data_IF_812248898633
#
_entry.id   IF_812248898633
#
_cell.length_a   1.000
_cell.length_b   1.000
_cell.length_c   1.000
_cell.angle_alpha   90.00
_cell.angle_beta   90.00
_cell.angle_gamma   90.00
#
_symmetry.space_group_name_H-M   'P 1'
#
loop_
_entity.id
_entity.type
_entity.pdbx_description
1 polymer ?
#
# COMPACT_ATOMS: atom_id res chain seq x y z
N UNK A 1 6.29 -11.27 16.80
CA UNK A 1 4.88 -10.29 17.02
C UNK A 1 4.06 -10.31 18.69
N UNK A 2 3.56 -9.56 18.95
CA UNK A 2 3.41 -9.66 20.56
C UNK A 2 1.83 -10.47 20.57
N UNK A 3 1.75 -10.70 22.00
CA UNK A 3 0.12 -11.83 22.30
C UNK A 3 -0.47 -11.32 21.72
N UNK A 4 -1.20 -9.89 21.67
CA UNK A 4 -2.03 -9.39 21.74
C UNK A 4 -2.29 -9.45 19.92
N UNK A 5 -1.89 -9.01 19.19
CA UNK A 5 -1.01 -9.19 17.23
C UNK A 5 -1.63 -10.66 17.26
N UNK A 6 -0.75 -11.64 18.24
CA UNK A 6 -1.75 -13.20 18.03
C UNK A 6 -3.20 -13.48 17.84
N UNK A 7 -3.94 -12.72 18.46
CA UNK A 7 -5.19 -12.85 19.15
C UNK A 7 -6.54 -12.13 17.45
N UNK A 8 -5.42 -11.57 16.81
CA UNK A 8 -6.29 -10.96 15.71
C UNK A 8 -6.51 -11.91 14.70
N UNK A 9 -7.43 -12.09 13.88
CA UNK A 9 -7.65 -12.95 13.01
C UNK A 9 -6.78 -13.31 11.67
N UNK A 10 -6.47 -11.65 11.24
CA UNK A 10 -5.52 -11.59 10.43
C UNK A 10 -5.01 -10.22 10.08
N UNK A 11 -3.90 -9.51 10.01
CA UNK A 11 -3.32 -8.59 10.07
C UNK A 11 -2.68 -8.43 8.32
N UNK A 12 -2.86 -7.30 7.47
CA UNK A 12 -2.25 -7.09 6.32
C UNK A 12 -1.64 -5.80 6.76
N UNK A 13 -0.07 -5.91 6.48
CA UNK A 13 0.94 -4.29 6.61
C UNK A 13 1.29 -4.25 5.33
N UNK A 14 1.27 -3.41 4.91
CA UNK A 14 2.03 -2.56 3.83
C UNK A 14 2.55 -1.46 4.43
N UNK A 15 4.06 -1.77 4.06
CA UNK A 15 5.29 -0.95 3.84
C UNK A 15 5.71 -0.45 3.11
N UNK A 16 5.34 1.10 2.57
CA UNK A 16 5.92 1.60 1.49
C UNK A 16 7.38 2.38 2.01
N UNK A 17 8.46 2.06 1.18
CA UNK A 17 9.56 2.51 1.24
C UNK A 17 9.96 3.45 0.26
N UNK A 18 10.33 4.65 1.06
CA UNK A 18 10.16 5.96 0.34
C UNK A 18 11.45 6.51 0.06
N UNK A 19 12.22 6.40 -0.99
CA UNK A 19 13.73 6.63 -1.18
C UNK A 19 13.42 8.59 -0.86
N UNK A 20 14.22 8.92 -0.22
CA UNK A 20 14.59 10.42 0.47
C UNK A 20 15.82 10.49 0.80
N UNK A 21 15.96 11.36 1.99
CA UNK A 21 17.56 11.73 2.61
C UNK A 21 17.24 12.47 3.47
N UNK A 22 16.98 11.54 5.08
CA UNK A 22 17.46 10.17 5.15
C UNK A 22 16.09 9.34 4.45
N UNK A 23 16.13 7.68 4.07
CA UNK A 23 14.75 7.55 3.48
C UNK A 23 13.93 7.08 4.48
N UNK A 24 12.70 7.11 4.09
CA UNK A 24 11.62 7.13 5.09
C UNK A 24 10.60 5.42 4.84
N UNK A 25 9.79 4.87 6.11
CA UNK A 25 9.78 3.52 5.70
C UNK A 25 7.64 4.96 6.50
N UNK A 26 6.61 4.12 5.44
CA UNK A 26 5.40 4.24 5.64
C UNK A 26 4.44 3.16 5.64
N UNK A 27 4.65 2.85 7.33
CA UNK A 27 4.11 1.47 7.46
C UNK A 27 2.74 1.16 7.92
N UNK A 28 1.89 0.64 7.38
CA UNK A 28 0.03 0.39 7.45
C UNK A 28 -0.20 -0.26 7.88
N UNK A 29 -1.01 -0.56 8.85
CA UNK A 29 -1.54 -1.82 9.62
C UNK A 29 -2.59 -1.87 9.54
N UNK A 30 -3.34 -2.98 8.84
CA UNK A 30 -4.92 -2.81 8.82
C UNK A 30 -5.39 -4.43 9.60
N UNK A 31 -6.16 -4.34 10.63
CA UNK A 31 -6.46 -5.72 11.19
C UNK A 31 -7.92 -6.28 11.02
N UNK A 32 -8.16 -7.52 10.70
CA UNK A 32 -9.21 -7.81 10.08
C UNK A 32 -10.26 -8.17 11.50
N UNK A 33 -11.78 -7.59 11.46
CA UNK A 33 -12.63 -8.66 12.76
C UNK A 33 -12.90 -9.91 12.46
N UNK A 34 -12.46 -10.48 11.23
CA UNK A 34 -13.18 -11.73 11.21
C UNK A 34 -12.02 -12.53 10.62
N UNK A 35 -11.78 -13.80 10.79
CA UNK A 35 -11.11 -14.53 9.47
C UNK A 35 -11.36 -14.74 8.38
N UNK A 36 -9.97 -14.67 7.80
CA UNK A 36 -10.31 -14.48 5.94
C UNK A 36 -10.95 -15.70 5.89
N UNK A 37 -11.84 -15.47 4.95
CA UNK A 37 -12.23 -16.60 3.87
C UNK A 37 -11.72 -16.83 3.17
N UNK A 38 -10.58 -18.51 3.16
CA UNK A 38 -9.89 -19.26 2.11
C UNK A 38 -10.02 -19.22 0.90
N UNK A 39 -10.99 -19.44 0.24
CA UNK A 39 -11.76 -19.62 -1.19
C UNK A 39 -11.98 -17.95 -1.58
N UNK A 40 -11.91 -16.69 -0.87
CA UNK A 40 -11.88 -15.42 -1.26
C UNK A 40 -10.96 -15.02 -2.34
N UNK A 41 -11.01 -13.96 -3.26
CA UNK A 41 -9.90 -13.35 -3.85
C UNK A 41 -8.53 -13.27 -2.78
N UNK A 42 -8.74 -12.61 -1.70
CA UNK A 42 -7.94 -11.84 -0.30
C UNK A 42 -7.33 -13.46 0.22
N UNK A 43 -8.01 -14.72 0.29
CA UNK A 43 -7.21 -15.67 0.81
C UNK A 43 -6.16 -16.77 -0.07
N UNK A 44 -7.09 -16.24 -1.65
CA UNK A 44 -6.00 -16.94 -2.65
C UNK A 44 -4.80 -16.14 -2.49
N UNK A 45 -4.80 -14.62 -2.48
CA UNK A 45 -3.98 -13.31 -2.26
C UNK A 45 -2.87 -13.85 -1.44
N UNK A 46 -2.95 -13.87 -0.03
CA UNK A 46 -2.38 -14.33 0.70
C UNK A 46 -1.51 -15.95 0.89
N UNK A 47 -2.33 -16.82 0.31
CA UNK A 47 -1.87 -18.01 0.35
C UNK A 47 -1.19 -18.30 -1.31
N UNK A 48 -0.47 -17.47 -2.25
CA UNK A 48 -0.37 -17.08 -3.46
C UNK A 48 0.93 -17.29 -3.58
N UNK A 49 1.34 -17.43 -4.95
CA UNK A 49 2.62 -17.19 -5.26
C UNK A 49 2.66 -15.79 -5.35
N UNK A 50 4.06 -15.29 -5.31
CA UNK A 50 4.22 -13.86 -5.75
C UNK A 50 4.30 -13.19 -7.08
N UNK A 51 3.96 -14.32 -8.06
CA UNK A 51 3.75 -13.85 -9.75
C UNK A 51 2.21 -13.49 -9.19
N UNK A 52 1.50 -13.97 -8.18
CA UNK A 52 -0.28 -13.64 -8.14
C UNK A 52 -0.58 -12.68 -7.74
N UNK A 53 0.54 -12.05 -6.92
CA UNK A 53 0.79 -11.05 -5.96
C UNK A 53 0.40 -9.94 -6.81
N UNK A 54 1.78 -9.84 -7.28
CA UNK A 54 2.18 -8.73 -8.68
C UNK A 54 1.33 -8.48 -9.28
N UNK A 55 0.87 -9.35 -9.97
CA UNK A 55 -0.50 -9.20 -11.29
C UNK A 55 -1.56 -8.24 -10.44
N UNK A 56 -1.91 -8.63 -9.41
CA UNK A 56 -2.97 -8.35 -9.00
C UNK A 56 -3.14 -7.03 -8.06
N UNK A 57 -1.82 -6.83 -6.75
CA UNK A 57 -1.70 -5.91 -6.01
C UNK A 57 -1.90 -4.20 -6.48
N UNK A 58 -3.29 -3.84 -5.78
CA UNK A 58 -3.49 -2.80 -6.68
C UNK A 58 -3.24 -1.22 -5.54
N UNK A 59 -3.04 -0.18 -5.99
CA UNK A 59 -3.13 1.38 -5.13
C UNK A 59 -4.32 2.28 -5.97
N UNK A 60 -4.47 2.89 -5.43
CA UNK A 60 -5.35 4.18 -5.61
C UNK A 60 -5.16 5.14 -4.91
N UNK A 61 -4.30 6.28 -5.43
CA UNK A 61 -4.31 7.36 -4.88
C UNK A 61 -5.11 8.75 -4.89
N UNK A 62 -5.59 9.34 -4.35
CA UNK A 62 -6.24 10.42 -4.62
C UNK A 62 -5.74 12.03 -3.67
N UNK A 63 -4.82 12.94 -4.63
CA UNK A 63 -4.60 14.38 -4.19
C UNK A 63 -5.99 14.93 -3.60
N UNK A 64 -6.75 15.07 -2.43
CA UNK A 64 -7.86 15.94 -1.66
C UNK A 64 -7.72 16.83 -1.97
N UNK A 65 -6.62 17.71 -1.38
CA UNK A 65 -6.04 18.86 -1.25
C UNK A 65 -4.36 19.28 -1.91
N UNK A 66 -3.94 20.16 -1.89
CA UNK A 66 -2.81 20.43 -2.39
C UNK A 66 -2.76 20.96 -3.69
N UNK A 67 -1.44 21.43 -4.25
CA UNK A 67 -0.48 22.26 -5.84
C UNK A 67 -1.42 20.98 -6.81
N UNK A 68 -2.02 21.90 -7.71
CA UNK A 68 -2.24 21.46 -9.02
C UNK A 68 -1.39 20.36 -9.84
N UNK A 69 0.08 20.83 -9.79
CA UNK A 69 0.65 19.66 -10.58
C UNK A 69 1.15 18.79 -9.56
N UNK A 70 1.10 18.77 -8.52
CA UNK A 70 0.94 17.44 -7.79
C UNK A 70 0.19 16.34 -8.04
N UNK A 71 -1.34 16.82 -8.09
CA UNK A 71 -2.80 16.28 -8.45
C UNK A 71 -2.10 15.87 -9.69
N UNK A 72 -1.68 16.31 -10.66
CA UNK A 72 -1.36 15.75 -12.28
C UNK A 72 -0.40 14.70 -12.00
N UNK A 73 0.96 15.05 -11.25
CA UNK A 73 1.47 14.11 -11.31
C UNK A 73 1.12 12.74 -10.68
N UNK A 74 0.55 12.91 -9.72
CA UNK A 74 0.35 11.18 -9.07
C UNK A 74 -1.51 11.06 -9.61
N UNK A 75 -1.78 11.51 -10.29
CA UNK A 75 -3.16 11.18 -10.98
C UNK A 75 -4.41 10.61 -9.89
N UNK A 76 -5.20 9.73 -10.59
CA UNK A 76 -6.18 9.03 -9.68
C UNK A 76 -6.89 7.98 -10.29
N UNK A 77 -5.46 7.57 -11.33
CA UNK A 77 -6.16 6.11 -11.56
C UNK A 77 -5.19 5.01 -10.71
N UNK A 78 -6.59 4.10 -10.58
CA UNK A 78 -5.51 2.58 -9.98
C UNK A 78 -3.85 2.75 -10.44
N UNK A 79 -3.31 2.24 -10.42
CA UNK A 79 -1.92 1.50 -10.55
C UNK A 79 -1.99 0.11 -10.13
N UNK A 80 -1.02 -0.73 -10.58
CA UNK A 80 -1.49 -1.97 -10.48
C UNK A 80 0.41 -2.39 -9.60
N UNK A 81 0.67 -1.96 -8.60
CA UNK A 81 2.25 -1.36 -8.07
C UNK A 81 2.91 -2.62 -7.63
N UNK A 82 2.48 -3.98 -7.76
CA UNK A 82 3.22 -5.12 -8.17
C UNK A 82 3.74 -5.18 -9.23
N UNK A 83 3.40 -4.66 -10.43
CA UNK A 83 3.78 -4.58 -11.52
C UNK A 83 4.55 -3.43 -11.99
N UNK A 84 4.35 -2.70 -10.95
CA UNK A 84 4.56 -1.22 -11.41
C UNK A 84 6.18 -0.67 -10.43
N UNK A 85 6.61 -1.43 -9.70
CA UNK A 85 7.45 -1.39 -8.61
C UNK A 85 8.23 -3.01 -7.70
N UNK A 86 9.09 -3.33 -7.47
CA UNK A 86 9.50 -4.07 -6.90
C UNK A 86 8.49 -4.47 -5.24
N UNK A 87 7.74 -5.55 -5.19
CA UNK A 87 6.95 -5.99 -3.91
C UNK A 87 7.87 -7.23 -3.30
N UNK A 88 8.34 -7.48 -1.94
CA UNK A 88 8.43 -7.99 -1.54
C UNK A 88 7.21 -8.64 -0.41
N UNK A 89 7.24 -10.23 -0.20
CA UNK A 89 5.93 -10.62 0.60
C UNK A 89 6.39 -11.39 1.60
N UNK A 90 6.02 -11.04 3.06
CA UNK A 90 6.05 -11.86 4.10
C UNK A 90 5.22 -12.33 4.77
N UNK A 91 5.12 -13.77 4.59
CA UNK A 91 3.63 -14.48 4.67
C UNK A 91 4.28 -15.31 6.23
N UNK A 92 3.69 -14.81 7.14
CA UNK A 92 3.61 -15.77 8.30
C UNK A 92 2.46 -15.91 9.12
N UNK A 93 1.83 -16.83 9.97
CA UNK A 93 1.00 -17.21 11.08
C UNK A 93 0.25 -16.61 10.48
N UNK A 94 -0.69 -15.56 11.23
CA UNK A 94 -1.86 -14.37 10.50
C UNK A 94 -1.46 -12.91 10.51
N UNK A 95 -0.34 -12.96 9.84
CA UNK A 95 -0.16 -11.74 8.50
C UNK A 95 0.43 -12.44 7.54
N UNK A 96 0.17 -10.95 6.46
CA UNK A 96 0.84 -10.45 5.24
C UNK A 96 1.62 -9.17 5.46
N UNK A 97 2.67 -8.85 5.67
CA UNK A 97 3.49 -8.07 4.97
C UNK A 97 4.30 -7.63 3.58
N UNK A 98 3.97 -6.50 2.74
CA UNK A 98 4.01 -6.36 1.45
C UNK A 98 4.82 -4.90 1.73
N UNK A 99 6.26 -5.55 1.72
CA UNK A 99 7.55 -4.05 1.51
C UNK A 99 7.19 -4.15 0.08
N UNK A 100 7.10 -2.45 -0.19
CA UNK A 100 6.84 -1.75 -1.58
C UNK A 100 8.08 -0.79 -1.83
N UNK A 101 9.10 -1.14 -2.75
CA UNK A 101 10.06 -0.52 -2.76
C UNK A 101 9.98 0.64 -4.15
N UNK A 102 9.73 1.68 -3.31
CA UNK A 102 9.15 2.79 -4.65
C UNK A 102 10.48 3.12 -5.50
N UNK A 103 11.57 3.08 -4.64
CA UNK A 103 13.13 3.07 -5.03
C UNK A 103 13.63 2.40 -6.73
N UNK A 104 12.38 0.93 -6.90
CA UNK A 104 13.09 0.03 -7.96
C UNK A 104 12.36 0.98 -8.99
N UNK A 105 11.51 1.94 -9.27
CA UNK A 105 11.09 2.59 -10.28
C UNK A 105 11.65 3.89 -10.19
N UNK A 106 12.00 4.38 -11.48
CA UNK A 106 12.82 5.74 -11.91
C UNK A 106 11.17 6.69 -12.06
N UNK A 107 10.32 6.21 -12.25
CA UNK A 107 9.12 6.35 -12.32
C UNK A 107 8.67 6.84 -11.47
N UNK A 108 7.98 6.31 -10.36
CA UNK A 108 7.87 6.22 -8.95
C UNK A 108 8.96 6.93 -8.29
N UNK A 109 10.23 7.25 -8.17
CA UNK A 109 11.20 8.03 -7.88
C UNK A 109 10.96 9.05 -8.30
N UNK A 110 10.58 9.71 -8.87
CA UNK A 110 10.45 10.82 -9.67
C UNK A 110 9.05 11.11 -9.64
N UNK A 111 7.90 10.93 -9.40
CA UNK A 111 6.61 11.19 -8.71
C UNK A 111 6.66 11.22 -7.02
N UNK A 112 7.34 10.62 -6.30
CA UNK A 112 7.30 10.21 -4.89
C UNK A 112 8.48 11.91 -5.09
N UNK A 113 9.54 12.04 -5.64
CA UNK A 113 10.53 13.16 -5.44
C UNK A 113 9.64 14.56 -5.62
N UNK A 114 8.95 14.80 -6.06
CA UNK A 114 7.65 15.85 -6.06
C UNK A 114 7.09 15.67 -5.14
N UNK A 115 6.32 15.17 -4.65
CA UNK A 115 5.34 14.66 -3.63
C UNK A 115 5.90 15.35 -2.33
N UNK A 116 7.37 14.38 -1.92
CA UNK A 116 7.82 14.98 -0.71
C UNK A 116 8.25 16.45 -0.63
N UNK A 117 8.04 16.87 -1.96
CA UNK A 117 8.46 18.95 -2.13
C UNK A 117 6.79 19.13 -1.40
N UNK A 118 6.47 18.88 -1.39
CA UNK A 118 4.48 19.60 -0.78
C UNK A 118 4.26 18.51 0.26
N UNK A 119 4.61 17.61 0.90
CA UNK A 119 3.81 16.72 1.52
C UNK A 119 2.84 17.17 2.78
N UNK A 120 3.98 18.16 3.06
CA UNK A 120 3.55 18.97 4.75
C UNK A 120 2.00 19.90 4.24
N UNK A 121 2.26 20.02 2.88
CA UNK A 121 0.61 21.12 2.13
C UNK A 121 -0.08 20.62 1.59
N UNK A 122 -0.24 19.46 1.58
CA UNK A 122 -1.58 18.06 0.86
C UNK A 122 -1.88 17.35 1.60
N UNK A 123 -3.28 16.59 1.51
CA UNK A 123 -3.97 15.81 1.59
C UNK A 123 -4.47 14.88 0.72
N UNK A 124 -3.76 13.66 0.93
CA UNK A 124 -3.83 12.24 0.07
C UNK A 124 -4.18 10.97 0.30
N UNK A 125 -4.89 10.61 0.32
CA UNK A 125 -5.78 9.55 0.31
C UNK A 125 -5.58 8.56 -0.88
N UNK A 126 -5.14 7.09 -0.36
CA UNK A 126 -5.00 5.82 -0.42
C UNK A 126 -5.68 4.93 -0.19
N UNK A 127 -6.00 3.81 -0.93
CA UNK A 127 -6.65 2.82 -1.40
C UNK A 127 -6.24 1.79 -1.88
N UNK A 128 -6.13 0.52 -1.22
CA UNK A 128 -5.48 -0.82 -1.46
C UNK A 128 -6.02 -1.67 -1.37
N UNK A 129 -5.88 -2.40 -3.03
CA UNK A 129 -7.14 -3.30 -3.23
C UNK A 129 -6.50 -4.26 -3.83
N UNK A 130 -6.87 -5.86 -4.32
CA UNK A 130 -6.97 -6.87 -5.14
C UNK A 130 -7.43 -6.75 -6.49
N UNK A 131 -6.60 -6.78 -7.33
CA UNK A 131 -7.79 -7.03 -8.60
C UNK A 131 -7.74 -7.88 -9.47
N UNK A 132 -9.40 -7.81 -9.66
CA UNK A 132 -10.18 -9.30 -10.12
C UNK A 132 -9.97 -9.17 -11.75
N UNK A 133 -9.78 -10.21 -12.04
CA UNK A 133 -9.41 -10.94 -12.86
C UNK A 133 -10.69 -11.51 -14.12
N UNK A 134 -11.55 -12.34 -12.87
CA UNK A 134 -12.97 -12.63 -13.53
C UNK A 134 -14.03 -12.34 -12.73
N UNK A 135 -14.76 -12.35 -13.84
CA UNK A 135 -16.54 -12.24 -13.46
C UNK A 135 -16.80 -12.72 -11.83
N UNK A 136 -16.37 -13.47 -11.30
CA UNK A 136 -16.71 -14.31 -9.91
C UNK A 136 -16.10 -13.41 -8.84
N UNK A 137 -14.61 -12.74 -9.21
CA UNK A 137 -14.04 -12.39 -8.69
C UNK A 137 -14.49 -10.69 -8.00
N UNK A 138 -15.63 -10.25 -8.77
CA UNK A 138 -16.09 -9.03 -8.95
C UNK A 138 -17.32 -8.98 -8.07
N UNK A 139 -17.67 -8.01 -7.45
CA UNK A 139 -16.70 -6.79 -7.62
C UNK A 139 -15.63 -6.72 -6.98
N UNK A 140 -14.99 -5.84 -6.80
CA UNK A 140 -13.12 -5.40 -6.27
C UNK A 140 -13.69 -5.01 -4.76
N UNK A 141 -13.07 -5.26 -3.69
CA UNK A 141 -13.10 -4.88 -2.54
C UNK A 141 -11.67 -4.25 -2.47
N UNK A 142 -12.20 -3.01 -1.74
CA UNK A 142 -11.26 -2.31 -0.44
C UNK A 142 -10.84 -3.02 0.52
N UNK A 143 -9.40 -3.64 0.56
CA UNK A 143 -8.88 -4.02 2.00
C UNK A 143 -8.46 -3.16 2.92
N UNK A 144 -8.18 -1.74 2.90
CA UNK A 144 -7.49 -0.48 3.79
C UNK A 144 -7.41 0.70 3.23
N UNK A 145 -7.71 1.94 3.46
CA UNK A 145 -8.15 2.68 3.29
C UNK A 145 -6.97 3.71 4.40
N UNK A 146 -5.98 5.23 3.94
CA UNK A 146 -5.58 5.65 4.83
C UNK A 146 -5.40 7.15 4.27
N UNK A 147 -6.08 8.19 5.27
CA UNK A 147 -5.72 9.64 4.88
C UNK A 147 -4.53 9.78 5.44
N UNK A 148 -3.62 10.87 4.14
CA UNK A 148 -2.31 11.43 4.99
C UNK A 148 -2.46 12.95 4.43
N UNK A 149 -2.42 13.27 6.22
CA UNK A 149 -2.72 14.64 6.14
C UNK A 149 -1.45 15.86 6.57
N UNK A 150 -1.05 16.28 5.54
CA UNK A 150 0.25 17.52 5.14
C UNK A 150 1.08 16.93 6.53
N UNK A 151 1.49 16.00 5.88
CA UNK A 151 2.65 14.75 6.66
C UNK A 151 3.65 15.60 7.05
N UNK A 152 4.38 15.70 8.35
CA UNK A 152 5.80 16.26 8.59
C UNK A 152 6.69 15.02 8.82
N UNK A 153 7.51 14.65 7.41
CA UNK A 153 9.23 14.10 7.16
C UNK A 153 9.64 14.31 8.55
N UNK A 154 9.72 15.36 9.35
CA UNK A 154 10.68 15.44 10.21
C UNK A 154 10.45 14.74 11.59
N UNK A 155 9.03 14.39 12.01
CA UNK A 155 8.25 13.91 12.65
C UNK A 155 8.84 11.72 12.71
N UNK A 156 9.46 11.46 11.72
CA UNK A 156 9.58 10.25 11.50
C UNK A 156 10.80 9.80 12.99
N UNK A 157 9.68 8.60 13.29
CA UNK A 157 10.91 7.66 14.31
C UNK A 157 11.59 7.27 13.77
N UNK A 158 13.22 6.98 14.69
CA UNK A 158 14.01 6.08 14.23
C UNK A 158 13.63 4.95 14.53
N UNK A 159 13.85 3.66 13.81
CA UNK A 159 13.71 2.40 14.13
C UNK A 159 14.58 1.25 14.19
#
# INVERSE_FOLDING_TARGET
MSEAAKKIPFILVINLQVPAKPNYNLVMYYAAERPVNKDSLLGRFIDGTDAFRDARFKLIPSIVEGYWMVKRAVGTKACLLGKAVTCNYLRQDNFLEIDVDIGSSSVARSIIGLVLGYVTSIVVDLAILIEAKEEKELPEYILGTVRLNRVNPDSAVSI
#
